data_IF_322930341626
#
_entry.id   IF_322930341626
#
_cell.length_a   1.000
_cell.length_b   1.000
_cell.length_c   1.000
_cell.angle_alpha   90.00
_cell.angle_beta   90.00
_cell.angle_gamma   90.00
#
_symmetry.space_group_name_H-M   'P 1'
#
loop_
_entity.id
_entity.type
_entity.pdbx_description
1 polymer ?
#
# COMPACT_ATOMS: atom_id res chain seq x y z
N UNK A 1 16.23 -9.65 14.63
CA UNK A 1 17.38 -9.14 14.05
C UNK A 1 17.30 -7.25 13.72
N UNK A 2 17.80 -6.42 14.34
CA UNK A 2 17.67 -4.58 13.81
C UNK A 2 18.87 -4.71 12.52
N UNK A 3 18.54 -4.45 11.22
CA UNK A 3 19.37 -3.97 10.44
C UNK A 3 19.37 -2.00 10.16
N UNK A 4 20.52 -1.60 10.54
CA UNK A 4 20.75 -0.48 10.45
C UNK A 4 21.26 -0.28 8.56
N UNK A 5 19.94 0.71 7.88
CA UNK A 5 20.77 0.76 6.55
C UNK A 5 21.69 1.47 6.55
N UNK A 6 22.08 2.25 7.08
CA UNK A 6 23.56 2.78 7.00
C UNK A 6 24.85 2.16 6.82
N UNK A 7 24.84 1.00 7.58
CA UNK A 7 25.81 0.63 7.17
C UNK A 7 25.88 -0.38 6.86
N UNK A 8 25.06 -0.23 5.40
CA UNK A 8 25.27 -1.26 4.21
C UNK A 8 25.64 -0.43 3.41
N UNK A 9 26.70 -0.81 3.01
CA UNK A 9 27.43 0.01 1.60
C UNK A 9 26.76 0.31 0.50
N UNK A 10 26.88 0.98 -0.85
CA UNK A 10 26.67 0.69 -2.18
C UNK A 10 24.68 1.85 -2.22
N UNK A 11 24.09 2.69 -0.69
CA UNK A 11 23.21 3.25 -0.91
C UNK A 11 23.58 4.55 -1.70
N UNK A 12 22.21 4.96 -2.35
CA UNK A 12 22.18 6.73 -2.47
C UNK A 12 21.87 7.55 -1.54
N UNK A 13 22.30 8.64 -0.90
CA UNK A 13 21.74 9.52 -0.11
C UNK A 13 20.46 9.49 -0.31
N UNK A 14 19.52 10.05 -1.38
CA UNK A 14 18.32 9.91 -1.45
C UNK A 14 17.30 8.81 -0.21
N UNK A 15 18.17 7.54 -0.64
CA UNK A 15 17.43 6.71 0.26
C UNK A 15 17.66 6.81 2.05
N UNK A 16 19.00 7.38 2.25
CA UNK A 16 19.10 7.59 3.40
C UNK A 16 18.22 8.31 3.85
N UNK A 17 18.51 9.70 3.71
CA UNK A 17 17.52 10.81 3.89
C UNK A 17 16.01 10.41 3.48
N UNK A 18 15.36 9.81 2.85
CA UNK A 18 14.08 9.27 3.04
C UNK A 18 14.15 8.30 4.37
N UNK A 19 14.74 7.52 4.86
CA UNK A 19 14.77 6.62 6.30
C UNK A 19 14.69 7.47 7.22
N UNK A 20 16.28 8.59 7.08
CA UNK A 20 16.60 9.14 8.46
C UNK A 20 16.42 10.16 8.83
N UNK A 21 16.77 11.36 7.44
CA UNK A 21 16.74 13.13 7.48
C UNK A 21 15.94 13.30 6.58
N UNK A 22 14.18 13.15 6.93
CA UNK A 22 13.23 13.13 5.86
C UNK A 22 13.43 14.74 5.27
N UNK A 23 13.49 15.85 6.20
CA UNK A 23 13.89 17.20 5.82
C UNK A 23 14.21 17.04 4.44
N UNK A 24 15.43 16.49 4.02
CA UNK A 24 16.02 16.85 3.01
C UNK A 24 15.76 16.61 1.49
N UNK A 25 14.53 15.44 1.96
CA UNK A 25 13.83 15.18 0.59
C UNK A 25 12.28 15.73 0.65
N UNK A 26 11.73 16.60 1.53
CA UNK A 26 10.45 16.91 1.78
C UNK A 26 9.50 17.68 0.77
N UNK A 27 10.45 18.80 -0.49
CA UNK A 27 10.33 19.07 -1.24
C UNK A 27 9.90 18.07 -2.34
N UNK A 28 10.35 16.93 -2.35
CA UNK A 28 9.89 15.43 -3.54
C UNK A 28 9.13 14.46 -2.97
N UNK A 29 8.77 14.75 -1.31
CA UNK A 29 7.33 13.48 -1.12
C UNK A 29 6.15 14.27 -0.17
N UNK A 30 5.19 14.46 -0.21
CA UNK A 30 4.06 14.98 -0.16
C UNK A 30 4.20 14.58 1.66
N UNK A 31 4.45 12.96 2.49
CA UNK A 31 4.33 13.02 3.62
C UNK A 31 5.62 11.93 4.13
N UNK A 32 5.54 12.47 5.43
CA UNK A 32 6.68 11.55 6.26
C UNK A 32 5.65 10.55 6.83
N UNK A 33 6.54 9.33 6.48
CA UNK A 33 5.50 7.81 6.94
C UNK A 33 6.14 7.87 8.38
N UNK A 34 6.70 8.79 8.98
CA UNK A 34 7.02 8.19 10.30
C UNK A 34 6.33 9.32 11.03
N UNK A 35 5.71 10.26 10.57
CA UNK A 35 4.66 10.90 11.27
C UNK A 35 3.33 10.28 11.64
N UNK A 36 3.21 8.96 12.81
CA UNK A 36 1.71 8.29 12.03
C UNK A 36 0.52 9.54 13.12
N UNK A 37 1.00 11.05 13.83
CA UNK A 37 -0.32 11.87 13.76
C UNK A 37 -0.91 12.25 12.39
N UNK A 38 -0.32 12.44 11.81
CA UNK A 38 -0.79 12.71 10.28
C UNK A 38 -1.65 11.72 9.63
N UNK A 39 -1.57 10.07 9.96
CA UNK A 39 -2.14 9.43 9.21
C UNK A 39 -3.80 9.16 8.97
N UNK A 40 -4.55 10.30 9.89
CA UNK A 40 -5.83 10.28 9.98
C UNK A 40 -6.14 11.19 8.66
N UNK A 41 -5.56 12.03 9.21
CA UNK A 41 -5.36 13.58 8.22
C UNK A 41 -5.52 13.04 6.24
N UNK A 42 -4.45 12.17 5.97
CA UNK A 42 -4.25 11.41 4.85
C UNK A 42 -5.06 10.58 4.06
N UNK A 43 -6.02 9.32 5.40
CA UNK A 43 -6.41 8.62 5.02
C UNK A 43 -8.06 9.76 4.43
N UNK A 44 -8.26 10.58 5.44
CA UNK A 44 -9.49 11.50 5.13
C UNK A 44 -9.10 12.63 3.79
N UNK A 45 -8.33 12.50 3.62
CA UNK A 45 -8.01 13.20 2.08
C UNK A 45 -8.06 12.27 1.21
N UNK A 46 -7.66 11.34 0.96
CA UNK A 46 -7.37 9.96 0.41
C UNK A 46 -8.86 9.56 0.15
N UNK A 47 -9.88 9.05 1.16
CA UNK A 47 -11.13 8.78 0.67
C UNK A 47 -12.51 9.81 0.19
N UNK A 48 -11.63 11.11 0.54
CA UNK A 48 -12.30 12.37 -0.04
C UNK A 48 -12.17 12.72 -1.37
N UNK A 49 -10.70 12.46 -1.94
CA UNK A 49 -10.60 12.95 -2.90
C UNK A 49 -10.64 11.72 -4.21
N UNK A 50 -11.28 10.49 -3.62
CA UNK A 50 -11.69 9.41 -4.27
C UNK A 50 -12.32 10.03 -5.45
N UNK A 51 -11.59 9.54 -6.94
CA UNK A 51 -12.82 9.81 -7.85
C UNK A 51 -13.65 8.84 -8.25
N UNK A 52 -14.89 9.10 -8.98
CA UNK A 52 -15.90 8.50 -9.15
C UNK A 52 -15.52 7.96 -10.89
N UNK A 53 -15.46 7.02 -10.83
CA UNK A 53 -15.28 6.11 -11.81
C UNK A 53 -16.55 4.88 -12.31
N UNK A 54 -16.72 4.88 -13.58
CA UNK A 54 -17.98 4.02 -14.67
C UNK A 54 -17.01 3.35 -15.37
N UNK A 55 -16.83 2.17 -15.06
CA UNK A 55 -17.43 1.22 -14.15
C UNK A 55 -16.63 1.01 -12.67
N UNK A 56 -17.38 1.17 -11.93
CA UNK A 56 -16.40 1.34 -10.28
C UNK A 56 -15.29 -0.21 -10.52
N UNK A 57 -14.27 0.40 -9.97
CA UNK A 57 -12.62 -0.04 -9.56
C UNK A 57 -12.89 -2.04 -9.14
N UNK A 58 -14.33 -2.14 -8.21
CA UNK A 58 -14.59 -3.30 -7.41
C UNK A 58 -15.48 -3.97 -8.61
N UNK A 59 -16.44 -3.73 -9.87
CA UNK A 59 -16.76 -4.29 -10.85
C UNK A 59 -16.23 -4.50 -11.85
N UNK A 60 -15.16 -4.07 -11.89
CA UNK A 60 -13.85 -3.98 -13.25
C UNK A 60 -13.18 -5.24 -12.38
N UNK A 61 -12.80 -5.21 -11.15
CA UNK A 61 -11.70 -6.18 -10.58
C UNK A 61 -12.54 -7.88 -10.53
N UNK A 62 -13.92 -7.32 -9.78
CA UNK A 62 -14.94 -8.66 -10.11
C UNK A 62 -14.91 -9.73 -11.42
N UNK A 63 -14.97 -8.44 -11.78
CA UNK A 63 -15.09 -9.22 -13.37
C UNK A 63 -13.83 -9.99 -14.19
N UNK A 64 -12.71 -8.87 -13.87
CA UNK A 64 -11.07 -9.98 -14.10
C UNK A 64 -11.39 -10.98 -13.78
N UNK A 65 -11.44 -11.04 -12.26
CA UNK A 65 -11.15 -12.19 -11.41
C UNK A 65 -12.44 -13.79 -11.62
N UNK A 66 -13.50 -13.40 -12.63
CA UNK A 66 -14.59 -13.97 -12.25
C UNK A 66 -14.22 -15.30 -13.08
N UNK A 67 -12.90 -15.50 -13.99
CA UNK A 67 -12.63 -16.94 -14.83
C UNK A 67 -11.57 -17.52 -13.43
N UNK A 68 -10.91 -17.11 -12.66
CA UNK A 68 -10.77 -17.68 -11.60
C UNK A 68 -11.50 -17.85 -10.39
N UNK A 69 -10.63 -19.06 -9.35
CA UNK A 69 -10.93 -18.98 -7.81
C UNK A 69 -10.75 -18.35 -7.10
N UNK A 70 -10.90 -17.10 -7.12
CA UNK A 70 -10.30 -16.23 -5.91
C UNK A 70 -10.65 -16.74 -4.40
N UNK A 71 -10.10 -16.54 -3.67
CA UNK A 71 -10.54 -17.09 -2.50
C UNK A 71 -11.15 -16.53 -1.55
N UNK A 72 -12.08 -16.56 -0.64
CA UNK A 72 -13.00 -16.02 0.07
C UNK A 72 -12.80 -14.54 0.51
N UNK A 73 -11.18 -14.61 0.99
CA UNK A 73 -10.92 -13.08 1.70
C UNK A 73 -10.35 -12.39 0.30
N UNK A 74 -10.55 -12.71 -0.99
CA UNK A 74 -9.79 -11.61 -2.25
C UNK A 74 -11.35 -11.29 -2.53
N UNK A 75 -12.12 -12.03 -2.51
CA UNK A 75 -13.84 -11.32 -3.48
C UNK A 75 -14.31 -10.62 -1.75
N UNK A 76 -13.78 -10.33 -0.68
CA UNK A 76 -14.41 -9.62 0.35
C UNK A 76 -13.48 -8.23 0.18
N UNK A 77 -12.66 -8.28 -0.33
CA UNK A 77 -11.31 -7.36 -0.56
C UNK A 77 -11.82 -6.65 -1.56
N UNK A 78 -12.29 -7.27 -2.96
CA UNK A 78 -12.77 -6.69 -4.11
C UNK A 78 -13.75 -5.51 -3.52
N UNK A 79 -14.85 -6.33 -2.68
CA UNK A 79 -15.82 -5.65 -2.85
C UNK A 79 -15.79 -4.73 -1.87
N UNK A 80 -15.10 -4.71 -0.63
CA UNK A 80 -14.54 -3.47 0.19
C UNK A 80 -13.84 -2.30 -0.56
N UNK A 81 -13.23 -2.43 -1.97
CA UNK A 81 -12.97 -1.35 -2.95
C UNK A 81 -14.21 -0.05 -2.91
N UNK A 82 -15.34 -0.56 -3.13
CA UNK A 82 -16.46 -0.15 -3.08
C UNK A 82 -16.43 1.05 -2.05
N UNK A 83 -16.62 0.76 -0.94
CA UNK A 83 -16.69 1.59 0.32
C UNK A 83 -15.85 3.12 0.36
N UNK A 84 -15.86 3.73 0.37
CA UNK A 84 -16.03 5.45 0.20
C UNK A 84 -14.82 5.21 1.58
N UNK A 85 -14.71 4.80 2.23
CA UNK A 85 -13.61 4.52 3.80
C UNK A 85 -12.29 3.25 3.28
N UNK A 86 -12.45 2.75 2.40
CA UNK A 86 -11.57 1.64 1.91
C UNK A 86 -10.20 2.42 1.35
N UNK A 87 -8.91 2.50 1.65
CA UNK A 87 -7.70 2.89 1.29
C UNK A 87 -7.19 1.50 0.28
N UNK A 88 -6.63 1.35 -0.55
CA UNK A 88 -5.82 0.73 -1.29
C UNK A 88 -4.33 1.09 -0.78
N UNK A 89 -3.61 -0.23 0.21
CA UNK A 89 -2.20 -0.16 0.09
C UNK A 89 -1.53 -0.98 -1.18
N UNK A 90 -0.90 0.04 -2.33
CA UNK A 90 -1.03 -0.74 -3.34
C UNK A 90 0.66 -1.03 -3.45
N UNK A 91 1.25 -2.14 -4.12
CA UNK A 91 2.26 -2.34 -4.60
C UNK A 91 2.88 -3.18 -5.77
N UNK A 92 3.72 -3.18 -6.41
CA UNK A 92 3.86 -3.54 -7.61
C UNK A 92 4.81 -3.71 -8.67
N UNK A 93 4.70 -4.45 -9.64
CA UNK A 93 6.54 -5.46 -10.06
C UNK A 93 6.47 -5.97 -11.42
N UNK A 94 7.06 -5.68 -12.02
CA UNK A 94 7.08 -6.53 -13.35
C UNK A 94 6.99 -7.94 -13.39
N UNK A 95 5.87 -8.57 -14.40
CA UNK A 95 5.98 -10.02 -14.53
C UNK A 95 7.00 -10.62 -14.47
N UNK A 96 8.12 -11.46 -13.81
CA UNK A 96 8.54 -12.30 -13.99
C UNK A 96 8.68 -13.95 -14.07
N UNK A 97 9.29 -14.29 -14.74
CA UNK A 97 9.30 -15.52 -14.80
C UNK A 97 9.24 -16.49 -13.55
N UNK A 98 8.82 -17.27 -12.96
CA UNK A 98 8.67 -18.03 -12.17
C UNK A 98 8.27 -16.83 -11.22
N UNK A 99 7.44 -15.64 -10.75
CA UNK A 99 7.75 -14.86 -9.82
C UNK A 99 8.59 -13.69 -9.79
N UNK A 100 9.63 -13.77 -10.33
CA UNK A 100 10.62 -13.07 -10.19
C UNK A 100 12.21 -12.77 -9.49
N UNK A 101 12.20 -11.53 -8.92
CA UNK A 101 13.00 -11.56 -8.08
C UNK A 101 12.51 -11.57 -6.81
N UNK A 102 12.96 -12.25 -5.95
CA UNK A 102 12.55 -12.50 -4.47
C UNK A 102 11.98 -11.00 -3.47
N UNK A 103 12.13 -9.88 -3.99
CA UNK A 103 11.82 -8.56 -3.49
C UNK A 103 10.26 -8.77 -4.11
N UNK A 104 10.19 -9.36 -4.74
CA UNK A 104 7.96 -8.98 -4.97
C UNK A 104 7.80 -9.87 -4.13
N UNK A 105 7.95 -10.83 -3.59
CA UNK A 105 7.38 -11.30 -2.43
C UNK A 105 7.49 -10.62 -0.91
N UNK A 106 8.55 -9.82 -1.21
CA UNK A 106 8.84 -8.99 -0.09
C UNK A 106 7.94 -7.83 -0.01
N UNK A 107 7.75 -7.23 -1.54
CA UNK A 107 6.49 -5.90 -1.79
C UNK A 107 5.28 -6.38 -1.14
N UNK A 108 4.49 -7.79 -1.61
CA UNK A 108 3.06 -8.71 -1.55
C UNK A 108 3.12 -8.70 -0.03
N UNK A 109 4.33 -9.23 0.75
CA UNK A 109 4.09 -9.70 1.98
C UNK A 109 3.75 -8.20 2.85
N UNK A 110 4.64 -7.55 2.62
CA UNK A 110 4.35 -5.70 2.99
C UNK A 110 3.60 -5.05 2.90
N UNK A 111 2.59 -5.30 1.71
CA UNK A 111 1.98 -4.19 1.99
C UNK A 111 0.30 -5.04 2.38
N UNK A 112 0.03 -6.76 2.71
CA UNK A 112 -0.46 -7.53 3.49
C UNK A 112 -0.42 -6.99 4.77
N UNK A 113 0.94 -6.80 4.87
CA UNK A 113 0.97 -6.53 6.56
C UNK A 113 0.67 -5.35 7.21
N UNK A 114 1.18 -4.21 6.05
CA UNK A 114 0.85 -2.63 6.44
C UNK A 114 -0.72 -2.80 6.46
N UNK A 115 -1.59 -2.87 5.22
CA UNK A 115 -3.15 -3.12 5.87
C UNK A 115 -3.23 -3.98 6.75
N UNK A 116 -3.08 -4.89 7.49
CA UNK A 116 -3.34 -5.18 8.94
C UNK A 116 -3.16 -4.52 9.75
N UNK A 117 -1.85 -4.06 10.02
CA UNK A 117 -1.18 -2.89 10.88
C UNK A 117 -2.00 -1.84 11.12
N UNK A 118 -2.67 -1.06 10.03
CA UNK A 118 -3.79 -0.49 9.76
C UNK A 118 -5.06 -0.45 9.94
N UNK A 119 -5.67 -1.68 9.77
CA UNK A 119 -6.97 -2.66 10.30
C UNK A 119 -7.10 -2.51 11.90
N UNK A 120 -5.99 -3.07 12.15
CA UNK A 120 -5.96 -3.33 13.90
C UNK A 120 -5.91 -1.94 14.49
N UNK A 121 -5.56 -0.91 13.96
CA UNK A 121 -5.42 0.26 14.71
C UNK A 121 -6.16 1.62 13.89
N UNK A 122 -7.31 1.39 13.43
CA UNK A 122 -8.28 2.67 12.27
C UNK A 122 -9.25 1.99 12.27
N UNK A 123 -10.50 1.37 13.38
CA UNK A 123 -11.61 1.10 12.93
C UNK A 123 -12.39 1.76 11.65
N UNK A 124 -12.23 2.84 11.30
CA UNK A 124 -13.30 3.81 10.75
C UNK A 124 -12.69 3.60 9.36
N UNK A 125 -11.74 2.96 8.90
CA UNK A 125 -11.53 2.83 7.76
C UNK A 125 -11.24 1.40 7.30
N UNK A 126 -11.08 0.89 6.35
CA UNK A 126 -10.85 -0.10 5.63
C UNK A 126 -9.67 -0.30 5.30
N UNK A 127 -8.49 -1.20 4.81
CA UNK A 127 -7.09 -1.22 4.49
C UNK A 127 -7.25 -2.87 3.17
N UNK A 128 -7.15 -2.41 2.66
CA UNK A 128 -7.05 -3.50 1.20
C UNK A 128 -5.61 -3.87 0.24
N UNK A 129 -5.24 -4.84 0.44
CA UNK A 129 -3.63 -4.94 0.22
C UNK A 129 -3.94 -5.36 -1.46
N UNK A 130 -3.30 -4.15 -2.29
CA UNK A 130 -3.39 -4.31 -3.61
C UNK A 130 -2.25 -4.51 -4.83
#
# INVERSE_FOLDING_TARGET
MYINFSDIPGHQNLFLDYLYEFENVAEFYTNDFRNKENYLKIFKNVAENRRILSPDISELLTRQYSQLDPSKLTQQNIKKISDKKTLAIVTGQQLGIVGGPLYTFYKIITAIKLSRFLSERYDDYNFVPV
#
